data_IF_496584901643
#
_entry.id   IF_496584901643
#
_cell.length_a   1.000
_cell.length_b   1.000
_cell.length_c   1.000
_cell.angle_alpha   90.00
_cell.angle_beta   90.00
_cell.angle_gamma   90.00
#
_symmetry.space_group_name_H-M   'P 1'
#
loop_
_entity.id
_entity.type
_entity.pdbx_description
1 polymer ?
#
# COMPACT_ATOMS: atom_id res chain seq x y z
N UNK A 1 5.16 -1.09 22.55
CA UNK A 1 4.56 -0.54 22.26
C UNK A 1 4.90 0.02 20.98
N UNK A 2 4.03 0.54 20.01
CA UNK A 2 4.83 0.06 18.81
C UNK A 2 5.82 1.64 18.57
N UNK A 3 7.23 1.50 18.14
CA UNK A 3 8.04 2.52 17.46
C UNK A 3 6.92 3.43 16.47
N UNK A 4 6.75 4.91 17.10
CA UNK A 4 6.01 5.35 15.85
C UNK A 4 5.43 5.91 16.06
N UNK A 5 4.73 5.90 17.43
CA UNK A 5 2.90 6.62 18.33
C UNK A 5 3.09 7.55 18.84
N UNK A 6 2.95 8.81 18.28
CA UNK A 6 3.31 10.02 18.71
C UNK A 6 1.49 10.62 19.19
N UNK A 7 1.58 11.24 20.28
CA UNK A 7 0.29 12.43 20.53
C UNK A 7 0.19 13.36 19.54
N UNK A 8 -0.78 14.09 19.49
CA UNK A 8 -0.67 15.37 19.46
C UNK A 8 0.28 16.39 19.29
N UNK A 9 0.38 16.03 20.67
CA UNK A 9 0.77 17.20 21.51
C UNK A 9 2.80 16.80 21.73
N UNK A 10 3.00 15.85 21.81
CA UNK A 10 4.62 15.26 20.85
C UNK A 10 4.84 15.70 19.85
N UNK A 11 4.03 15.40 18.58
CA UNK A 11 4.33 15.45 17.48
C UNK A 11 4.46 17.10 17.13
N UNK A 12 3.42 18.05 17.84
CA UNK A 12 3.74 19.31 18.22
C UNK A 12 4.79 20.02 18.42
N UNK A 13 5.72 19.40 19.37
CA UNK A 13 6.73 19.87 20.55
C UNK A 13 7.82 19.03 20.09
N UNK A 14 8.09 17.76 19.21
CA UNK A 14 8.98 17.18 18.40
C UNK A 14 8.47 17.10 17.03
N UNK A 15 8.32 18.21 16.18
CA UNK A 15 7.78 17.59 14.54
C UNK A 15 8.79 17.50 14.10
N UNK A 16 10.78 18.11 14.24
CA UNK A 16 12.03 18.05 13.45
C UNK A 16 11.87 16.42 13.39
N UNK A 17 11.55 16.09 14.61
CA UNK A 17 12.10 14.65 15.02
C UNK A 17 11.00 13.39 14.45
N UNK A 18 9.46 14.02 14.42
CA UNK A 18 8.87 13.22 13.78
C UNK A 18 8.95 13.20 12.41
N UNK A 19 9.61 14.21 11.48
CA UNK A 19 9.91 14.45 9.94
C UNK A 19 11.08 13.32 10.00
N UNK A 20 12.39 13.31 10.83
CA UNK A 20 13.49 12.46 10.59
C UNK A 20 13.13 11.28 10.33
N UNK A 21 12.84 10.57 11.86
CA UNK A 21 12.11 9.43 11.54
C UNK A 21 11.11 8.97 10.84
N UNK A 22 10.19 9.77 9.95
CA UNK A 22 9.55 9.49 9.07
C UNK A 22 10.44 9.17 7.85
N UNK A 23 11.44 9.63 7.76
CA UNK A 23 12.48 9.40 6.54
C UNK A 23 13.27 8.38 7.07
N UNK A 24 13.63 8.19 7.47
CA UNK A 24 14.85 7.27 8.12
C UNK A 24 13.76 5.83 8.67
N UNK A 25 12.81 5.45 9.85
CA UNK A 25 12.63 4.62 10.58
C UNK A 25 11.30 4.08 10.04
N UNK A 26 10.71 5.09 8.85
CA UNK A 26 9.31 5.19 8.06
C UNK A 26 8.14 5.63 8.49
N UNK A 27 6.68 5.10 8.36
CA UNK A 27 5.86 6.36 8.78
C UNK A 27 5.65 6.50 10.41
N UNK A 28 5.29 7.66 10.64
CA UNK A 28 4.77 7.83 12.01
C UNK A 28 3.48 8.05 11.91
N UNK A 29 2.94 7.37 13.19
CA UNK A 29 1.58 7.76 13.40
C UNK A 29 1.36 8.92 14.37
N UNK A 30 -0.13 9.97 14.79
CA UNK A 30 -0.35 10.49 15.30
C UNK A 30 -1.61 10.02 15.50
N UNK A 31 -1.93 10.56 17.01
CA UNK A 31 -3.50 9.82 17.59
C UNK A 31 -3.41 10.92 18.32
N UNK A 32 -4.68 11.46 18.32
CA UNK A 32 -5.91 12.86 19.43
C UNK A 32 -6.24 11.80 20.35
N UNK A 33 -6.76 11.76 21.80
CA UNK A 33 -7.49 11.09 22.60
C UNK A 33 -7.74 9.54 22.76
N UNK A 34 -6.23 9.00 22.25
CA UNK A 34 -5.77 7.27 22.23
C UNK A 34 -6.56 7.16 20.80
N UNK A 35 -6.93 7.92 19.79
CA UNK A 35 -7.46 7.13 19.10
C UNK A 35 -6.16 8.03 17.24
N UNK A 36 -5.90 6.80 16.79
CA UNK A 36 -5.36 7.48 15.14
C UNK A 36 -6.05 7.88 14.43
N UNK A 37 -5.09 9.59 14.22
CA UNK A 37 -5.52 10.63 13.79
C UNK A 37 -5.57 11.13 12.12
N UNK A 38 -3.89 10.53 12.29
CA UNK A 38 -3.01 11.22 11.07
C UNK A 38 -1.41 10.38 11.09
N UNK A 39 -1.33 10.15 9.97
CA UNK A 39 0.23 9.34 9.95
C UNK A 39 1.06 10.27 8.71
N UNK A 40 2.38 10.33 9.50
CA UNK A 40 3.54 11.61 8.48
C UNK A 40 4.01 9.88 7.84
N UNK A 41 4.55 10.60 6.08
CA UNK A 41 4.93 9.46 5.54
C UNK A 41 6.57 10.35 4.90
N UNK A 42 7.66 9.96 4.68
CA UNK A 42 8.61 10.47 4.03
C UNK A 42 7.50 10.63 2.55
N UNK A 43 8.37 11.91 2.12
CA UNK A 43 7.66 12.49 0.67
C UNK A 43 8.30 11.17 -0.57
N UNK A 44 9.66 10.58 -0.70
CA UNK A 44 10.02 9.55 -1.07
C UNK A 44 8.84 8.00 -1.49
N UNK A 45 8.38 7.73 0.00
CA UNK A 45 7.90 6.96 -0.16
C UNK A 45 5.76 6.94 -0.25
N UNK A 46 5.49 7.73 -0.02
CA UNK A 46 4.50 8.66 -0.57
C UNK A 46 4.45 8.55 -2.34
N UNK A 47 5.65 9.18 -2.76
CA UNK A 47 5.72 9.27 -4.31
C UNK A 47 5.57 7.66 -4.61
N UNK A 48 6.46 6.69 -4.06
CA UNK A 48 6.68 5.26 -4.54
C UNK A 48 5.28 4.86 -4.51
N UNK A 49 4.68 4.80 -3.72
CA UNK A 49 3.59 4.28 -3.34
C UNK A 49 2.65 4.80 -4.34
N UNK A 50 2.40 5.94 -4.90
CA UNK A 50 1.96 6.79 -5.73
C UNK A 50 2.34 6.33 -7.29
N UNK A 51 3.76 6.00 -7.55
CA UNK A 51 3.87 5.39 -8.34
C UNK A 51 4.01 3.67 -9.39
N UNK A 52 3.59 3.29 -7.95
CA UNK A 52 2.83 1.91 -8.14
C UNK A 52 1.83 1.31 -8.07
N UNK A 53 0.97 2.69 -7.83
CA UNK A 53 -0.12 2.16 -8.43
C UNK A 53 -0.50 3.06 -9.85
N UNK A 54 0.17 4.14 -9.65
CA UNK A 54 -0.03 4.65 -11.39
C UNK A 54 0.83 3.30 -12.37
N UNK A 55 1.88 2.88 -11.85
CA UNK A 55 2.09 1.65 -12.90
C UNK A 55 1.45 -0.03 -13.08
N UNK A 56 0.38 0.20 -12.02
CA UNK A 56 -0.50 -0.64 -12.36
C UNK A 56 -1.80 0.22 -13.62
N UNK A 57 -0.56 -0.18 -14.85
CA UNK A 57 -1.38 0.36 -16.02
C UNK A 57 -2.11 -0.77 -16.55
N UNK A 58 -3.76 -0.56 -16.85
CA UNK A 58 -4.19 -1.85 -16.98
C UNK A 58 -5.08 -2.69 -16.26
N UNK A 59 -6.02 -2.77 -16.36
CA UNK A 59 -6.77 -4.12 -15.61
C UNK A 59 -6.47 -5.14 -16.36
N UNK A 60 -6.85 -6.58 -15.60
CA UNK A 60 -6.50 -7.76 -16.15
C UNK A 60 -7.00 -8.19 -17.25
N UNK A 61 -7.82 -7.54 -17.84
CA UNK A 61 -8.08 -7.85 -19.29
C UNK A 61 -7.15 -7.03 -20.03
N UNK A 62 -6.56 -5.86 -19.79
CA UNK A 62 -5.46 -5.26 -20.91
C UNK A 62 -4.33 -6.04 -20.69
N UNK A 63 -3.94 -6.93 -19.40
CA UNK A 63 -2.88 -7.80 -19.16
C UNK A 63 -2.89 -9.07 -19.84
N UNK A 64 -3.95 -9.21 -19.99
CA UNK A 64 -4.60 -10.41 -21.15
C UNK A 64 -4.41 -10.13 -22.52
N UNK A 65 -4.63 -8.88 -22.89
CA UNK A 65 -4.70 -8.03 -24.22
C UNK A 65 -3.02 -8.43 -24.67
N UNK A 66 -2.24 -7.80 -24.18
CA UNK A 66 -0.79 -7.34 -23.97
C UNK A 66 0.05 -8.63 -23.77
N UNK A 67 -0.68 -9.58 -23.54
CA UNK A 67 0.36 -10.76 -22.86
C UNK A 67 0.58 -11.84 -24.24
N UNK A 68 1.82 -12.40 -24.00
CA UNK A 68 2.82 -13.00 -25.26
C UNK A 68 1.88 -14.38 -25.69
N UNK A 69 1.26 -14.31 -24.30
CA UNK A 69 0.58 -16.24 -24.44
C UNK A 69 -1.07 -15.30 -25.46
N UNK A 70 -1.55 -14.48 -26.08
CA UNK A 70 -2.79 -13.88 -26.22
C UNK A 70 -3.12 -15.04 -27.83
N UNK A 71 -1.81 -15.41 -28.54
CA UNK A 71 -2.25 -16.23 -29.63
C UNK A 71 -1.17 -17.33 -30.19
N UNK A 72 -0.55 -17.80 -28.91
CA UNK A 72 0.10 -19.02 -28.36
C UNK A 72 -0.58 -20.14 -28.97
N UNK A 73 -1.61 -20.35 -28.92
CA UNK A 73 -2.04 -21.30 -29.70
C UNK A 73 -2.22 -22.58 -28.19
N UNK A 74 -2.02 -21.83 -26.46
CA UNK A 74 -2.32 -22.92 -24.93
C UNK A 74 -3.45 -22.90 -25.19
N UNK A 75 -3.74 -24.57 -25.17
CA UNK A 75 -5.18 -25.06 -24.65
C UNK A 75 -4.98 -25.22 -23.02
N UNK A 76 -5.63 -24.38 -22.34
CA UNK A 76 -6.03 -24.83 -20.86
C UNK A 76 -7.19 -25.67 -20.77
N UNK A 77 -6.35 -27.38 -20.75
CA UNK A 77 -7.87 -27.86 -19.87
C UNK A 77 -8.66 -27.30 -17.98
N UNK A 78 -9.79 -26.89 -18.62
CA UNK A 78 -10.71 -26.87 -17.41
C UNK A 78 -10.38 -27.89 -16.01
N UNK A 79 -9.59 -27.50 -15.19
CA UNK A 79 -9.20 -27.98 -13.95
C UNK A 79 -10.59 -28.19 -12.91
N UNK A 80 -11.25 -29.22 -13.36
CA UNK A 80 -12.80 -28.73 -12.47
C UNK A 80 -12.39 -29.08 -10.78
N UNK A 81 -11.57 -28.08 -10.15
CA UNK A 81 -11.61 -27.89 -8.64
C UNK A 81 -13.07 -26.77 -8.41
N UNK A 82 -14.21 -27.01 -7.97
CA UNK A 82 -14.79 -26.75 -7.30
C UNK A 82 -14.31 -25.46 -6.78
N UNK A 83 -15.05 -24.11 -7.19
CA UNK A 83 -14.95 -22.96 -6.69
C UNK A 83 -15.47 -22.82 -5.39
N UNK A 84 -14.74 -22.58 -4.32
CA UNK A 84 -15.04 -22.65 -2.68
C UNK A 84 -15.80 -20.93 -2.52
N UNK A 85 -16.87 -21.36 -2.02
CA UNK A 85 -18.08 -20.13 -1.52
C UNK A 85 -16.97 -19.21 -0.40
N UNK A 86 -17.20 -18.00 -0.89
CA UNK A 86 -16.37 -17.23 -0.07
C UNK A 86 -18.11 -16.41 0.30
N UNK A 87 -18.26 -16.48 1.85
CA UNK A 87 -19.62 -15.55 2.45
C UNK A 87 -19.15 -14.25 1.85
N UNK A 88 -19.91 -13.45 2.02
CA UNK A 88 -19.72 -11.74 1.86
C UNK A 88 -20.02 -10.79 3.14
#
# INVERSE_FOLDING_TARGET
MAKGNWTVAEAKAKFSEVLERAEKEGPQRITKHGRERAVVVSLQDWKKKGERKAKKKGNLAEFFLNSPLRNSGVVIEERSKASRNVEL
#
